data_IF_741320053551
#
_entry.id   IF_741320053551
#
_cell.length_a   1.000
_cell.length_b   1.000
_cell.length_c   1.000
_cell.angle_alpha   90.00
_cell.angle_beta   90.00
_cell.angle_gamma   90.00
#
_symmetry.space_group_name_H-M   'P 1'
#
loop_
_entity.id
_entity.type
_entity.pdbx_description
1 polymer ?
#
# COMPACT_ATOMS: atom_id res chain seq x y z
N UNK A 1 -0.02 9.00 -18.20
CA UNK A 1 0.71 8.89 -17.32
C UNK A 1 0.44 8.25 -16.07
N UNK A 2 0.31 7.35 -15.41
CA UNK A 2 -0.53 7.20 -14.34
C UNK A 2 0.65 7.53 -13.22
N UNK A 3 0.08 8.16 -12.03
CA UNK A 3 1.03 8.65 -10.98
C UNK A 3 1.59 7.59 -9.95
N UNK A 4 0.92 6.24 -10.04
CA UNK A 4 1.17 5.16 -9.59
C UNK A 4 1.94 4.42 -10.21
N UNK A 5 2.36 4.83 -11.97
CA UNK A 5 3.64 4.12 -12.85
C UNK A 5 4.72 4.93 -12.17
N UNK A 6 4.56 6.33 -12.20
CA UNK A 6 5.77 7.48 -11.71
C UNK A 6 6.37 7.19 -10.47
N UNK A 7 5.61 6.93 -9.45
CA UNK A 7 5.99 6.80 -7.83
C UNK A 7 6.78 4.75 -8.03
N UNK A 8 6.18 4.21 -8.83
CA UNK A 8 6.67 2.75 -8.84
C UNK A 8 8.29 2.73 -10.01
N UNK A 9 8.32 3.66 -10.83
CA UNK A 9 9.60 3.82 -11.36
C UNK A 9 10.59 4.91 -11.06
N UNK A 10 10.22 5.71 -9.82
CA UNK A 10 11.14 6.46 -8.90
C UNK A 10 11.61 5.46 -7.50
N UNK A 11 11.09 4.49 -6.89
CA UNK A 11 11.34 3.44 -5.93
C UNK A 11 12.02 2.46 -6.78
N UNK A 12 12.14 2.34 -7.98
CA UNK A 12 13.28 1.36 -8.49
C UNK A 12 14.39 2.20 -8.89
N UNK A 13 14.61 3.71 -9.27
CA UNK A 13 15.80 4.52 -9.18
C UNK A 13 16.23 4.33 -8.70
N UNK A 14 15.20 4.98 -7.07
CA UNK A 14 15.86 5.34 -5.37
C UNK A 14 16.73 3.55 -5.62
N UNK A 15 16.11 2.78 -5.19
CA UNK A 15 16.79 0.83 -5.03
C UNK A 15 18.07 0.86 -5.63
N UNK A 16 18.03 1.32 -6.88
CA UNK A 16 19.30 1.26 -7.99
C UNK A 16 19.77 1.96 -7.65
N UNK A 17 19.79 3.41 -7.42
CA UNK A 17 21.08 4.44 -6.69
C UNK A 17 21.69 3.81 -5.24
N UNK A 18 21.10 3.38 -4.46
CA UNK A 18 21.15 3.01 -3.19
C UNK A 18 22.42 1.30 -3.62
N UNK A 19 22.12 1.01 -4.21
CA UNK A 19 22.85 -0.28 -4.65
C UNK A 19 24.33 0.34 -5.20
N UNK A 20 24.58 1.64 -6.00
CA UNK A 20 25.39 1.94 -6.80
C UNK A 20 26.15 2.61 -5.94
N UNK A 21 26.14 3.31 -5.19
CA UNK A 21 26.87 3.79 -4.52
C UNK A 21 27.17 3.65 -3.11
N UNK A 22 28.93 3.58 -2.97
CA UNK A 22 30.15 3.06 -2.32
C UNK A 22 29.98 4.21 -0.92
N UNK A 23 29.24 5.33 -0.50
CA UNK A 23 29.24 6.27 0.49
C UNK A 23 27.72 5.52 1.41
N UNK A 24 28.51 5.44 2.40
CA UNK A 24 26.91 4.72 3.48
C UNK A 24 25.83 5.96 3.62
N UNK A 25 25.71 7.18 3.94
CA UNK A 25 24.99 7.97 4.25
C UNK A 25 24.32 8.62 3.27
N UNK A 26 25.16 7.83 1.46
CA UNK A 26 24.18 8.60 0.71
C UNK A 26 22.93 7.30 0.65
N UNK A 27 23.98 6.20 0.39
CA UNK A 27 23.02 4.74 0.69
C UNK A 27 21.74 4.77 1.65
N UNK A 28 22.45 5.00 3.16
CA UNK A 28 20.80 5.32 3.76
C UNK A 28 19.81 6.25 3.43
N UNK A 29 20.26 7.59 2.72
CA UNK A 29 19.18 8.67 2.04
C UNK A 29 18.37 7.98 0.95
N UNK A 30 19.26 6.99 0.02
CA UNK A 30 18.11 6.56 -1.18
C UNK A 30 17.26 5.49 -0.28
N UNK A 31 17.77 4.75 0.61
CA UNK A 31 16.82 3.60 0.88
C UNK A 31 15.63 4.35 1.81
N UNK A 32 15.96 5.25 3.04
CA UNK A 32 14.92 6.20 3.61
C UNK A 32 13.63 6.85 2.49
N UNK A 33 14.13 7.11 1.47
CA UNK A 33 13.39 7.59 0.35
C UNK A 33 12.43 6.80 -0.48
N UNK A 34 13.09 5.61 -1.03
CA UNK A 34 12.52 4.40 -1.48
C UNK A 34 11.57 3.73 -0.12
N UNK A 35 11.65 3.80 0.99
CA UNK A 35 10.43 3.45 1.95
C UNK A 35 9.55 4.74 1.93
N UNK A 36 10.02 5.59 1.99
CA UNK A 36 8.90 6.77 2.02
C UNK A 36 8.03 6.31 0.74
N UNK A 37 8.08 6.45 -0.53
CA UNK A 37 8.00 6.11 -1.70
C UNK A 37 7.09 4.94 -1.39
N UNK A 38 7.49 3.59 -0.95
CA UNK A 38 6.73 2.45 -1.12
C UNK A 38 5.31 2.68 -0.09
N UNK A 39 5.73 3.42 1.31
CA UNK A 39 4.28 3.60 1.84
C UNK A 39 3.61 4.78 1.32
N UNK A 40 3.90 5.95 0.54
CA UNK A 40 2.45 6.40 0.07
C UNK A 40 2.04 5.40 -1.26
N UNK A 41 2.86 4.62 -1.70
CA UNK A 41 1.85 4.07 -3.07
C UNK A 41 1.32 2.58 -2.41
N UNK A 42 1.95 2.14 -0.76
CA UNK A 42 1.07 1.37 -0.33
C UNK A 42 -0.33 2.14 0.18
N UNK A 43 -0.55 3.24 1.11
CA UNK A 43 -1.55 3.98 1.18
C UNK A 43 -2.39 4.02 0.17
N UNK A 44 -2.12 4.98 -0.78
CA UNK A 44 -2.73 5.13 -2.58
C UNK A 44 -3.71 3.50 -2.68
N UNK A 45 -3.02 2.56 -2.79
CA UNK A 45 -3.16 1.73 -3.27
C UNK A 45 -4.24 0.80 -2.40
N UNK A 46 -4.02 1.31 -1.40
CA UNK A 46 -5.11 1.09 -0.31
C UNK A 46 -6.44 1.42 -0.07
N UNK A 47 -6.23 2.98 -0.32
CA UNK A 47 -7.87 3.40 -0.93
C UNK A 47 -8.42 3.02 -2.34
N UNK A 48 -7.65 2.41 -2.98
CA UNK A 48 -7.95 2.07 -4.06
C UNK A 48 -9.05 0.67 -3.94
N UNK A 49 -7.96 -0.37 -3.31
CA UNK A 49 -8.79 -1.57 -2.64
C UNK A 49 -10.06 -1.29 -1.71
N UNK A 50 -9.80 -0.44 -0.61
CA UNK A 50 -10.80 -0.57 -0.04
C UNK A 50 -12.24 0.28 -0.71
N UNK A 51 -12.33 0.88 -1.52
CA UNK A 51 -13.06 1.50 -3.11
C UNK A 51 -13.76 0.53 -3.64
N UNK A 52 -12.62 -0.25 -4.01
CA UNK A 52 -13.42 -1.34 -4.89
C UNK A 52 -14.06 -2.30 -4.01
N UNK A 53 -13.76 -2.74 -2.69
CA UNK A 53 -14.37 -3.83 -1.62
C UNK A 53 -15.81 -2.76 -1.23
N UNK A 54 -15.98 -2.11 -0.96
CA UNK A 54 -16.96 -1.11 -0.90
C UNK A 54 -17.72 -1.21 -2.05
N UNK A 55 -17.35 -0.88 -3.05
CA UNK A 55 -18.53 -1.35 -4.26
C UNK A 55 -18.86 -2.53 -4.40
N UNK A 56 -17.93 -3.44 -4.11
CA UNK A 56 -18.57 -4.71 -4.13
C UNK A 56 -19.47 -5.55 -3.34
N UNK A 57 -19.60 -4.93 -1.81
CA UNK A 57 -19.96 -5.11 -0.99
C UNK A 57 -21.52 -4.54 -1.01
N UNK A 58 -21.65 -3.20 -2.15
CA UNK A 58 -22.96 -2.26 -1.91
C UNK A 58 -23.30 -2.89 -2.94
N UNK A 59 -22.81 -3.23 -4.14
CA UNK A 59 -23.51 -4.39 -5.32
C UNK A 59 -24.39 -5.27 -4.65
N UNK A 60 -23.52 -6.10 -4.05
CA UNK A 60 -24.15 -7.76 -3.54
C UNK A 60 -25.47 -6.65 -2.82
N UNK A 61 -25.07 -5.99 -1.75
CA UNK A 61 -26.37 -5.37 -0.96
C UNK A 61 -27.65 -4.95 -1.99
N UNK A 62 -27.40 -5.11 -3.46
CA UNK A 62 -28.65 -4.60 -4.01
C UNK A 62 -28.82 -3.07 -4.36
N UNK A 63 -27.39 -2.04 -3.91
CA UNK A 63 -27.57 -0.74 -4.20
C UNK A 63 -28.23 -0.09 -3.03
N UNK A 64 -28.74 -0.02 -1.88
CA UNK A 64 -28.90 0.92 -0.58
C UNK A 64 -28.71 1.94 -0.86
N UNK A 65 -29.11 3.14 -1.04
CA UNK A 65 -29.07 4.54 -1.18
C UNK A 65 -28.00 5.05 0.03
N UNK A 66 -28.28 4.18 1.72
CA UNK A 66 -27.95 5.30 2.56
C UNK A 66 -27.04 4.57 3.34
N UNK A 67 -26.44 2.84 2.95
CA UNK A 67 -25.69 2.78 3.33
C UNK A 67 -24.25 2.34 2.73
N UNK A 68 -23.87 3.33 1.72
CA UNK A 68 -22.54 3.47 1.69
C UNK A 68 -21.63 3.51 2.20
N UNK A 69 -21.65 3.78 3.07
CA UNK A 69 -20.64 4.60 4.47
C UNK A 69 -20.77 2.87 5.40
N UNK A 70 -21.30 2.22 5.61
CA UNK A 70 -21.27 1.12 6.22
C UNK A 70 -20.53 0.21 5.44
N UNK A 71 -20.59 0.35 4.28
CA UNK A 71 -19.64 -0.89 2.97
C UNK A 71 -18.97 -0.14 2.81
N UNK A 72 -18.31 0.73 2.91
CA UNK A 72 -17.14 1.73 3.02
C UNK A 72 -16.05 1.06 4.02
N UNK A 73 -16.92 1.68 5.27
CA UNK A 73 -16.39 0.49 6.81
C UNK A 73 -15.49 -0.14 7.02
N UNK A 74 -16.61 -1.45 6.44
CA UNK A 74 -16.72 -2.74 6.32
C UNK A 74 -15.61 -3.11 5.02
N UNK A 75 -14.99 -2.75 4.70
CA UNK A 75 -14.22 -2.65 3.70
C UNK A 75 -12.72 -2.15 4.25
N UNK A 76 -12.59 -1.22 4.82
CA UNK A 76 -11.96 -0.91 5.69
C UNK A 76 -11.38 -1.39 6.54
N UNK A 77 -11.99 -2.26 7.01
CA UNK A 77 -11.85 -3.17 8.09
C UNK A 77 -11.50 -4.38 7.45
N UNK A 78 -11.26 -5.22 6.54
CA UNK A 78 -11.32 -6.35 5.62
C UNK A 78 -10.18 -5.90 5.52
N UNK A 79 -9.79 -5.14 4.63
CA UNK A 79 -8.19 -4.41 3.86
C UNK A 79 -7.13 -4.67 5.41
N UNK A 80 -7.71 -3.81 6.55
CA UNK A 80 -6.82 -3.82 7.50
C UNK A 80 -6.74 -5.23 8.28
N UNK A 81 -7.67 -6.23 8.17
CA UNK A 81 -7.42 -7.34 8.82
C UNK A 81 -6.88 -8.28 8.02
N UNK A 82 -6.87 -8.22 6.94
CA UNK A 82 -6.13 -8.87 5.72
C UNK A 82 -5.03 -9.02 5.89
N UNK A 83 -4.34 -7.23 5.64
CA UNK A 83 -2.77 -6.87 6.06
C UNK A 83 -2.44 -7.25 7.83
N UNK A 84 -2.94 -7.55 8.58
CA UNK A 84 -2.48 -7.54 9.90
C UNK A 84 -2.26 -9.18 10.03
N UNK A 85 -3.30 -10.04 9.25
CA UNK A 85 -2.48 -11.48 9.00
C UNK A 85 -1.78 -11.78 8.13
N UNK A 86 -1.60 -10.84 7.31
CA UNK A 86 -0.25 -10.99 6.26
C UNK A 86 1.09 -10.69 7.04
N UNK A 87 0.85 -10.07 8.01
CA UNK A 87 2.53 -9.18 8.98
C UNK A 87 2.24 -10.71 9.96
N UNK A 88 1.32 -11.00 10.27
CA UNK A 88 1.20 -12.29 11.52
C UNK A 88 1.92 -13.71 10.81
N UNK A 89 1.49 -13.45 9.17
CA UNK A 89 1.85 -14.84 9.03
C UNK A 89 3.53 -15.14 7.97
N UNK A 90 4.05 -13.75 7.97
CA UNK A 90 5.71 -13.40 7.44
C UNK A 90 6.16 -13.63 9.22
N UNK A 91 6.46 -15.04 9.58
CA UNK A 91 7.62 -14.95 10.67
C UNK A 91 8.71 -14.57 11.15
N UNK A 92 8.61 -13.32 11.77
CA UNK A 92 10.05 -13.29 12.34
C UNK A 92 11.21 -13.91 12.32
N UNK A 93 12.31 -13.93 11.24
CA UNK A 93 13.10 -14.74 11.14
C UNK A 93 13.67 -14.64 12.13
N UNK A 94 13.63 -15.38 12.89
CA UNK A 94 14.43 -15.58 14.58
C UNK A 94 16.32 -15.22 14.54
N UNK A 95 16.43 -14.06 14.65
CA UNK A 95 17.75 -13.66 15.24
C UNK A 95 17.84 -14.50 16.53
#
# INVERSE_FOLDING_TARGET
MDERQKIEHQIELATRAAALVKDETTVQRFRSFAEELKQKLLRMMRRGKVRARAYELWEQAGHPADRDVEFWVEAERQIEQERDQRKLSDPPEKR
#
